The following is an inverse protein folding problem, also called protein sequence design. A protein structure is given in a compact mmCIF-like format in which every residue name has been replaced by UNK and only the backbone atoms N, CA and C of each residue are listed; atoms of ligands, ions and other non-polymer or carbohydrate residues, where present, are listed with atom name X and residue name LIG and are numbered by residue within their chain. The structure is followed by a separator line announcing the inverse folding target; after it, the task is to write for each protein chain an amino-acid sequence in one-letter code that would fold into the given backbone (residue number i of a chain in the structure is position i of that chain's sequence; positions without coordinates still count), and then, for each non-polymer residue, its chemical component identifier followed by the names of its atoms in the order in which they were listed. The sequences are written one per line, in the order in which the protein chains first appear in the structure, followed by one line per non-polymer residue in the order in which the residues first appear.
data_IF_455174347644
#
_entry.id   IF_455174347644
#
_cell.length_a   1.000
_cell.length_b   1.000
_cell.length_c   1.000
_cell.angle_alpha   90.00
_cell.angle_beta   90.00
_cell.angle_gamma   90.00
#
_symmetry.space_group_name_H-M   'P 1'
#
loop_
_entity.id
_entity.type
_entity.pdbx_description
1 polymer ?
#
# COMPACT_ATOMS: atom_id res chain seq x y z
N UNK A 1 6.53 -4.77 -18.74
CA UNK A 1 6.63 -4.56 -17.27
C UNK A 1 5.19 -5.43 -17.11
N UNK A 2 5.27 -6.55 -16.09
CA UNK A 2 3.72 -7.24 -16.06
C UNK A 2 3.33 -6.61 -14.90
N UNK A 3 2.23 -6.09 -14.29
CA UNK A 3 2.08 -6.06 -13.00
C UNK A 3 1.12 -6.85 -12.52
N UNK A 4 2.06 -7.51 -11.17
CA UNK A 4 1.58 -8.87 -10.24
C UNK A 4 0.63 -8.36 -9.14
N UNK A 5 0.71 -6.90 -8.58
CA UNK A 5 -0.09 -6.30 -7.27
C UNK A 5 -0.30 -5.06 -8.13
N UNK A 6 -1.63 -4.61 -7.97
CA UNK A 6 -2.36 -3.16 -7.78
C UNK A 6 -3.07 -2.69 -6.68
N UNK A 7 -2.39 -1.56 -6.34
CA UNK A 7 -3.84 -1.11 -5.72
C UNK A 7 -4.00 0.29 -5.77
N UNK A 8 -5.26 0.61 -5.89
CA UNK A 8 -5.97 1.92 -6.02
C UNK A 8 -6.67 2.10 -4.98
N UNK A 9 -6.48 3.82 -4.48
CA UNK A 9 -6.37 4.63 -3.54
C UNK A 9 -7.28 4.12 -1.99
N UNK A 10 -6.49 3.11 -1.85
CA UNK A 10 -6.95 2.59 -0.70
C UNK A 10 -7.13 3.10 0.47
N UNK A 11 -7.75 3.01 1.10
CA UNK A 11 -8.67 3.33 2.52
C UNK A 11 -8.59 2.41 3.72
N UNK A 12 -7.90 2.83 4.54
CA UNK A 12 -8.43 1.52 5.77
C UNK A 12 -7.50 1.60 6.79
N UNK A 13 -8.46 1.41 7.81
CA UNK A 13 -8.35 1.11 9.39
C UNK A 13 -8.77 0.41 10.34
N UNK A 14 -8.39 0.20 11.32
CA UNK A 14 -9.20 -0.27 12.16
C UNK A 14 -10.40 0.22 12.62
N UNK A 15 -11.31 -0.64 13.71
CA UNK A 15 -12.40 -0.28 14.00
C UNK A 15 -12.60 0.83 14.99
N UNK A 16 -11.35 1.28 15.82
CA UNK A 16 -10.99 2.72 16.86
C UNK A 16 -10.13 3.11 16.39
N UNK A 17 -9.90 2.70 14.91
CA UNK A 17 -8.40 4.19 14.50
C UNK A 17 -9.01 3.69 12.77
N UNK A 18 -10.21 4.77 12.47
CA UNK A 18 -10.34 4.25 11.21
C UNK A 18 -9.37 4.67 9.95
N UNK A 19 -9.03 5.35 10.22
CA UNK A 19 -8.21 6.14 9.23
C UNK A 19 -6.54 6.02 8.93
N UNK A 20 -5.86 4.73 9.21
CA UNK A 20 -5.09 4.21 9.10
C UNK A 20 -4.03 4.44 7.34
N UNK A 21 -4.22 3.83 6.37
CA UNK A 21 -4.57 4.02 5.43
C UNK A 21 -4.94 5.27 4.28
N UNK A 22 -4.51 6.21 4.14
CA UNK A 22 -5.56 7.12 3.59
C UNK A 22 -4.85 6.92 2.14
N UNK A 23 -6.07 6.83 0.78
CA UNK A 23 -5.95 7.13 -0.31
C UNK A 23 -4.28 6.59 -1.30
N UNK A 24 -3.82 5.31 -1.00
CA UNK A 24 -2.71 4.31 -1.12
C UNK A 24 -2.86 3.68 -2.28
N UNK A 25 -1.75 4.10 -3.35
CA UNK A 25 -1.60 3.70 -4.48
C UNK A 25 -0.60 3.07 -5.07
N UNK A 26 -0.94 1.53 -4.77
CA UNK A 26 1.10 1.16 -5.16
C UNK A 26 1.11 -0.50 -6.43
N UNK A 27 1.96 0.23 -7.08
CA UNK A 27 1.70 -1.34 -8.48
C UNK A 27 3.38 -1.77 -8.25
N UNK A 28 3.55 -3.18 -8.20
CA UNK A 28 4.20 -3.79 -8.10
C UNK A 28 4.49 -5.26 -9.22
N UNK A 29 5.60 -4.49 -9.72
CA UNK A 29 5.96 -5.40 -11.38
C UNK A 29 6.49 -6.56 -10.76
N UNK A 30 6.83 -7.42 -12.06
CA UNK A 30 7.41 -9.29 -11.89
C UNK A 30 8.66 -8.67 -11.50
N UNK A 31 9.45 -9.23 -10.60
CA UNK A 31 10.79 -9.56 -10.64
C UNK A 31 11.19 -7.75 -9.50
N UNK A 32 9.86 -7.32 -8.96
CA UNK A 32 10.27 -5.79 -8.17
C UNK A 32 10.99 -6.73 -6.81
N UNK A 33 12.03 -6.38 -6.07
CA UNK A 33 12.32 -6.24 -4.76
C UNK A 33 12.38 -4.58 -3.81
N UNK A 34 11.18 -5.12 -3.20
CA UNK A 34 9.93 -3.91 -2.69
C UNK A 34 10.36 -3.63 -1.21
N UNK A 35 11.19 -2.28 -0.78
CA UNK A 35 11.12 -2.09 0.56
C UNK A 35 10.12 -1.26 1.18
N UNK A 36 8.86 -1.14 1.78
CA UNK A 36 8.39 -0.21 2.75
C UNK A 36 9.31 0.35 4.06
N UNK A 37 9.12 1.48 3.60
CA UNK A 37 9.73 2.07 5.20
C UNK A 37 9.37 3.61 5.32
N UNK A 38 9.10 3.95 6.57
CA UNK A 38 8.76 5.32 7.00
C UNK A 38 8.92 4.94 8.88
N UNK A 39 8.67 6.08 9.43
CA UNK A 39 8.47 6.07 11.08
C UNK A 39 7.04 5.00 11.34
N UNK A 40 7.31 4.88 12.87
CA UNK A 40 6.78 3.99 13.42
C UNK A 40 5.06 4.50 13.74
N UNK A 41 4.02 3.35 12.83
CA UNK A 41 2.63 4.27 13.13
C UNK A 41 2.07 5.19 12.68
#
# INVERSE_FOLDING_TARGET
MNPIIEIHNLNAGYENKPDVLKNVSLTVFENDFLGIIGPNG
#
